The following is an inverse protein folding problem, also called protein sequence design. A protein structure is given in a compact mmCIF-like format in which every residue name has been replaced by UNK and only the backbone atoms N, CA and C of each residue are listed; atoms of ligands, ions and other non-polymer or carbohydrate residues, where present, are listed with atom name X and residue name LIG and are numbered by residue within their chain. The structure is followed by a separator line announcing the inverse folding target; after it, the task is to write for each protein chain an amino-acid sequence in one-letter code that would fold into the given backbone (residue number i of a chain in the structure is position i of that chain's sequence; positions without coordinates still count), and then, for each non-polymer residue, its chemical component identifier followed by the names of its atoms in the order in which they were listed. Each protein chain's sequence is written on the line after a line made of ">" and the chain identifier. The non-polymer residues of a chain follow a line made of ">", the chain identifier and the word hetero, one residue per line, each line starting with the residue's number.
data_IF_691729439948
#
_entry.id   IF_691729439948
#
_cell.length_a   1.000
_cell.length_b   1.000
_cell.length_c   1.000
_cell.angle_alpha   90.00
_cell.angle_beta   90.00
_cell.angle_gamma   90.00
#
_symmetry.space_group_name_H-M   'P 1'
#
loop_
_entity.id
_entity.type
_entity.pdbx_description
1 polymer ?
#
# COMPACT_ATOMS: atom_id res chain seq x y z
N UNK A 1 16.93 10.47 8.60
CA UNK A 1 16.07 9.59 10.00
C UNK A 1 16.95 8.46 9.64
N UNK A 2 17.24 7.64 10.60
CA UNK A 2 17.55 6.15 10.30
C UNK A 2 16.19 5.40 10.63
N UNK A 3 16.25 3.61 9.65
CA UNK A 3 15.20 2.76 9.08
C UNK A 3 14.13 2.68 10.27
N UNK A 4 14.43 2.76 11.49
CA UNK A 4 13.68 2.70 12.47
C UNK A 4 12.80 3.81 12.73
N UNK A 5 13.59 4.86 13.00
CA UNK A 5 12.96 6.29 12.96
C UNK A 5 11.80 6.52 11.63
N UNK A 6 12.35 5.96 10.55
CA UNK A 6 11.13 6.24 9.34
C UNK A 6 10.12 5.12 9.42
N UNK A 7 10.34 4.26 9.83
CA UNK A 7 9.18 3.12 10.04
C UNK A 7 8.38 3.57 11.48
N UNK A 8 8.79 3.88 12.32
CA UNK A 8 7.78 5.03 13.18
C UNK A 8 6.81 5.98 12.99
N UNK A 9 7.53 7.08 12.30
CA UNK A 9 6.94 7.65 11.07
C UNK A 9 5.95 7.70 10.17
N UNK A 10 5.92 6.01 9.52
CA UNK A 10 4.86 6.03 8.86
C UNK A 10 3.71 5.36 9.35
N UNK A 11 4.05 4.64 10.38
CA UNK A 11 3.47 3.97 11.87
C UNK A 11 2.19 5.39 11.97
N UNK A 12 2.85 6.16 12.14
CA UNK A 12 2.28 7.49 13.40
C UNK A 12 1.29 8.35 11.80
N UNK A 13 1.72 8.16 11.03
CA UNK A 13 0.70 8.72 9.63
C UNK A 13 -0.10 7.86 9.47
N UNK A 14 0.08 6.53 9.56
CA UNK A 14 -1.18 5.65 9.20
C UNK A 14 -2.35 5.60 10.38
N UNK A 15 -1.56 5.66 11.48
CA UNK A 15 -3.07 5.97 12.57
C UNK A 15 -3.78 7.14 12.53
N UNK A 16 -3.09 8.32 11.95
CA UNK A 16 -4.03 9.38 11.94
C UNK A 16 -4.26 9.34 10.34
N UNK A 17 -4.08 8.58 9.02
CA UNK A 17 -4.70 8.51 8.35
C UNK A 17 -4.30 9.61 7.00
N UNK A 18 -2.82 10.12 7.15
CA UNK A 18 -1.97 11.02 6.47
C UNK A 18 -1.54 10.36 5.40
N UNK A 19 -2.25 9.21 4.58
CA UNK A 19 -1.29 8.27 3.90
C UNK A 19 -0.89 9.35 2.49
N UNK A 20 -0.93 10.60 2.11
CA UNK A 20 0.46 11.32 1.45
C UNK A 20 1.14 11.43 2.10
N UNK A 21 1.49 11.33 3.18
CA UNK A 21 3.08 11.38 4.05
C UNK A 21 3.39 10.10 3.92
N UNK A 22 2.47 9.26 4.38
CA UNK A 22 3.23 7.83 4.42
C UNK A 22 3.81 7.64 3.10
N UNK A 23 3.44 8.26 1.30
CA UNK A 23 4.06 7.70 0.57
C UNK A 23 5.19 8.57 0.11
N UNK A 24 5.41 9.85 0.79
CA UNK A 24 6.52 10.69 0.96
C UNK A 24 7.80 10.03 1.46
N UNK A 25 6.86 9.53 2.86
CA UNK A 25 8.13 9.07 4.05
C UNK A 25 8.99 7.61 3.27
N UNK A 26 7.51 6.36 3.00
CA UNK A 26 8.37 5.29 2.50
C UNK A 26 8.77 5.32 1.17
N UNK A 27 8.59 6.92 0.29
CA UNK A 27 9.69 6.60 -0.81
C UNK A 27 11.21 7.72 -0.68
N UNK A 28 11.43 7.61 0.69
CA UNK A 28 12.75 8.81 1.29
C UNK A 28 13.06 6.84 2.10
N UNK A 29 12.67 6.38 2.74
CA UNK A 29 12.91 4.99 3.20
C UNK A 29 13.80 4.16 1.85
N UNK A 30 12.96 3.83 0.72
CA UNK A 30 13.34 3.00 -0.62
C UNK A 30 14.18 3.68 -0.89
N UNK A 31 14.77 5.39 -1.28
CA UNK A 31 15.82 5.93 -1.62
C UNK A 31 16.96 5.65 -1.18
N UNK A 32 16.91 5.93 0.84
CA UNK A 32 18.06 5.33 1.76
C UNK A 32 18.00 4.30 1.77
N UNK A 33 17.47 3.27 1.56
CA UNK A 33 17.56 2.20 2.43
C UNK A 33 17.53 0.91 1.18
N UNK A 34 17.26 1.10 -0.24
CA UNK A 34 17.16 0.65 -1.29
C UNK A 34 15.66 -0.48 -1.13
N UNK A 35 15.59 -1.32 -1.70
CA UNK A 35 14.70 -2.15 -1.91
C UNK A 35 14.36 -3.00 -0.82
N UNK A 36 14.01 -2.73 0.53
CA UNK A 36 13.78 -2.87 1.73
C UNK A 36 12.34 -2.79 1.55
N UNK A 37 11.42 -4.51 1.58
CA UNK A 37 10.18 -4.90 1.42
C UNK A 37 9.48 -4.05 2.33
N UNK A 38 9.58 -3.58 3.15
CA UNK A 38 8.84 -2.68 4.47
C UNK A 38 8.47 -1.51 3.99
N UNK A 39 9.48 -0.73 3.17
CA UNK A 39 9.15 0.43 2.65
C UNK A 39 7.93 0.64 1.34
N UNK A 40 8.38 -0.35 0.90
CA UNK A 40 7.83 -0.79 -0.70
C UNK A 40 6.11 -1.11 0.11
N UNK A 41 6.27 -2.10 0.74
CA UNK A 41 4.96 -2.23 0.99
C UNK A 41 4.11 -1.14 1.53
N UNK A 42 4.42 -0.41 2.64
CA UNK A 42 3.73 1.38 2.74
C UNK A 42 3.66 1.89 1.59
N UNK A 43 4.62 1.74 0.77
CA UNK A 43 3.67 2.85 -0.54
C UNK A 43 2.97 2.48 -0.91
N UNK A 44 3.00 1.01 -1.39
CA UNK A 44 1.70 0.32 -1.94
C UNK A 44 0.69 0.38 -1.38
N UNK A 45 0.64 0.50 0.15
CA UNK A 45 -0.65 0.68 0.97
C UNK A 45 -0.97 2.13 0.52
N UNK A 46 0.01 3.52 0.73
CA UNK A 46 -0.55 4.87 1.03
C UNK A 46 -1.27 4.80 -0.84
N UNK A 47 -0.35 4.28 -1.68
CA UNK A 47 -1.14 4.31 -3.15
C UNK A 47 -2.83 3.59 -3.05
N UNK A 48 -2.80 2.71 -2.35
CA UNK A 48 -3.95 2.31 -2.45
C UNK A 48 -5.17 2.98 -1.80
N UNK A 49 -4.49 3.32 -0.80
CA UNK A 49 -5.53 4.36 0.25
C UNK A 49 -5.48 5.88 -0.32
N UNK A 50 -4.58 6.54 -1.37
CA UNK A 50 -4.91 7.55 -1.81
C UNK A 50 -5.77 6.99 -3.27
N UNK A 51 -6.65 5.32 -3.33
CA UNK A 51 -7.50 5.19 -4.15
C UNK A 51 -6.79 4.87 -5.64
N UNK A 52 -5.79 4.95 -5.86
CA UNK A 52 -4.99 4.53 -6.80
C UNK A 52 -4.67 2.91 -7.19
N UNK A 53 -5.74 2.32 -7.07
CA UNK A 53 -6.35 0.68 -6.57
C UNK A 53 -4.95 0.13 -8.38
N UNK A 54 -5.32 0.17 -9.20
CA UNK A 54 -4.16 -0.33 -10.50
C UNK A 54 -2.74 -0.57 -10.04
N UNK A 55 -2.03 0.78 -9.66
CA UNK A 55 -0.92 1.00 -9.49
C UNK A 55 -0.65 0.15 -8.48
N UNK A 56 -1.49 0.34 -6.54
CA UNK A 56 -1.33 -0.06 -5.68
C UNK A 56 -1.08 -2.08 -6.17
N UNK A 57 -2.15 -2.62 -6.81
CA UNK A 57 -2.03 -3.67 -7.20
C UNK A 57 -0.87 -4.35 -7.53
N UNK A 58 -0.09 -3.42 -8.72
CA UNK A 58 0.81 -4.16 -9.35
C UNK A 58 2.27 -4.10 -8.25
N UNK A 59 2.43 -2.99 -7.40
CA UNK A 59 3.20 -3.24 -6.75
C UNK A 59 3.07 -4.10 -5.78
N UNK A 60 1.78 -4.68 -5.19
CA UNK A 60 1.88 -5.69 -3.85
C UNK A 60 2.19 -6.84 -4.82
N UNK A 61 1.63 -6.83 -5.57
CA UNK A 61 2.32 -8.31 -6.58
C UNK A 61 3.96 -8.56 -6.81
N UNK A 62 4.18 -7.39 -6.91
CA UNK A 62 5.72 -7.39 -7.16
C UNK A 62 6.52 -7.80 -5.59
N UNK A 63 5.79 -7.48 -4.37
CA UNK A 63 6.29 -7.98 -3.08
C UNK A 63 5.70 -9.13 -2.64
N UNK A 64 4.52 -9.63 -3.11
CA UNK A 64 3.90 -10.82 -2.15
C UNK A 64 4.62 -11.89 -1.53
N UNK A 65 5.62 -11.79 -2.66
CA UNK A 65 6.75 -13.44 -2.16
C UNK A 65 8.11 -12.97 -1.44
N UNK A 66 7.92 -12.17 -0.72
CA UNK A 66 9.25 -11.55 0.20
C UNK A 66 8.19 -11.77 1.76
N UNK A 67 8.89 -12.72 2.83
CA UNK A 67 8.69 -13.34 3.58
C UNK A 67 8.71 -12.15 4.64
N UNK A 68 8.98 -10.84 4.63
CA UNK A 68 8.35 -9.90 5.74
C UNK A 68 7.09 -9.16 5.12
N UNK A 69 7.32 -9.21 4.35
CA UNK A 69 5.62 -8.35 3.42
C UNK A 69 4.54 -9.33 2.87
N UNK A 70 4.92 -10.53 3.04
CA UNK A 70 3.89 -11.68 2.34
C UNK A 70 2.46 -11.82 2.36
N UNK A 71 2.38 -11.94 4.02
CA UNK A 71 0.75 -11.96 4.71
C UNK A 71 -0.38 -10.30 4.23
N UNK A 72 0.78 -9.13 4.68
CA UNK A 72 -0.14 -8.21 4.65
C UNK A 72 -0.11 -8.02 3.20
N UNK A 73 0.77 -7.96 2.01
CA UNK A 73 0.29 -7.60 0.05
C UNK A 73 -0.38 -8.42 -0.07
N UNK A 74 -0.76 -9.85 0.49
CA UNK A 74 -1.63 -10.66 0.02
C UNK A 74 -3.31 -10.70 0.71
N UNK A 75 -2.93 -9.96 2.10
CA UNK A 75 -4.80 -9.24 2.78
C UNK A 75 -4.93 -7.73 1.96
N UNK A 76 -3.37 -7.08 1.20
CA UNK A 76 -4.01 -5.87 0.98
C UNK A 76 -4.93 -6.36 -1.06
N UNK A 77 -3.89 -7.24 -1.81
CA UNK A 77 -4.61 -7.71 -2.68
C UNK A 77 -5.97 -8.17 -2.99
N UNK A 78 -6.30 -8.88 -1.84
CA UNK A 78 -8.23 -9.24 -1.31
C UNK A 78 -8.73 -8.25 -1.41
N UNK A 79 -7.78 -7.18 -0.78
CA UNK A 79 -8.95 -6.17 -0.31
C UNK A 79 -9.24 -4.75 -1.21
N UNK A 80 -7.77 -5.16 -1.95
CA UNK A 80 -8.11 -4.48 -3.22
C UNK A 80 -8.83 -4.82 -4.59
N UNK A 81 -8.86 -5.90 -4.57
CA UNK A 81 -10.16 -6.58 -5.29
C UNK A 81 -11.29 -6.47 -4.99
N UNK A 82 -11.75 -6.54 -3.93
CA UNK A 82 -13.01 -6.23 -3.62
C UNK A 82 -13.39 -4.57 -3.53
N UNK A 83 -12.21 -3.66 -3.62
CA UNK A 83 -12.46 -2.55 -4.19
C UNK A 83 -12.81 -1.98 -5.72
N UNK A 84 -12.26 -3.04 -6.32
CA UNK A 84 -12.22 -2.69 -8.15
C UNK A 84 -13.86 -2.74 -8.65
N UNK A 85 -14.35 -1.58 -8.94
CA UNK A 85 -15.84 -1.99 -9.88
C UNK A 85 -16.17 -3.68 -10.43
N UNK A 86 -16.69 -4.55 -10.09
CA UNK A 86 -16.73 -5.66 -10.76
C UNK A 86 -17.43 -4.69 -12.21
N UNK A 87 -16.92 -5.65 -13.25
CA UNK A 87 -17.85 -5.26 -14.24
C UNK A 87 -19.64 -6.19 -14.60
N UNK A 88 -19.17 -7.08 -13.60
CA UNK A 88 -20.66 -8.15 -14.00
C UNK A 88 -21.82 -7.21 -12.82
N UNK A 89 -21.19 -6.27 -12.23
CA UNK A 89 -22.30 -5.32 -11.10
C UNK A 89 -23.38 -4.77 -11.87
N UNK A 90 -24.78 -4.62 -11.80
CA UNK A 90 -25.44 -3.71 -12.85
C UNK A 90 -25.94 -2.71 -12.16
N UNK A 91 -25.48 -1.69 -12.75
CA UNK A 91 -25.82 -0.57 -12.47
C UNK A 91 -26.88 -0.57 -10.85
N UNK A 92 -26.57 0.92 -9.85
CA UNK A 92 -27.55 0.49 -8.85
C UNK A 92 -29.16 1.18 -8.80
N UNK A 93 -29.45 1.73 -9.98
CA UNK A 93 -30.78 2.28 -10.35
C UNK A 93 -31.61 1.35 -11.37
N UNK A 94 -31.82 0.33 -11.02
CA UNK A 94 -32.70 -0.57 -12.47
C UNK A 94 -33.72 -1.47 -11.49
N UNK A 95 -33.89 -1.01 -10.00
CA UNK A 95 -34.75 -1.55 -9.03
C UNK A 95 -36.10 -0.67 -8.17
#
# INVERSE_FOLDING_TARGET
>A
MDSQGLKALINYYCQERYFHHVLLVASEGMKSYGSDPVFRFYHAYATLMEGKIQEALREFEAIKNKQDVSLCSLIALIYAHKMSPNPDQPPPSLW
#
